data_IF_227409027482
#
_entry.id   IF_227409027482
#
_cell.length_a   1.000
_cell.length_b   1.000
_cell.length_c   1.000
_cell.angle_alpha   90.00
_cell.angle_beta   90.00
_cell.angle_gamma   90.00
#
_symmetry.space_group_name_H-M   'P 1'
#
loop_
_entity.id
_entity.type
_entity.pdbx_description
1 polymer ?
#
# COMPACT_ATOMS: atom_id res chain seq x y z
N UNK A 1 0.57 34.67 -12.56
CA UNK A 1 -1.12 34.62 -11.93
C UNK A 1 -1.35 33.11 -11.94
N UNK A 2 -2.11 33.06 -11.01
CA UNK A 2 -2.77 31.63 -10.79
C UNK A 2 -3.46 31.26 -11.73
N UNK A 3 -3.54 29.94 -12.44
CA UNK A 3 -4.77 29.31 -13.56
C UNK A 3 -5.48 28.93 -12.65
N UNK A 4 -6.88 29.80 -13.09
CA UNK A 4 -8.34 29.64 -12.14
C UNK A 4 -8.92 28.65 -13.09
N UNK A 5 -8.56 28.00 -14.05
CA UNK A 5 -9.31 26.04 -14.32
C UNK A 5 -9.62 25.43 -13.34
N UNK A 6 -11.07 25.12 -13.53
CA UNK A 6 -12.19 25.03 -12.29
C UNK A 6 -11.55 23.23 -11.98
N UNK A 7 -11.39 22.88 -13.29
CA UNK A 7 -11.04 21.28 -13.35
C UNK A 7 -9.34 20.47 -13.51
N UNK A 8 -9.29 19.96 -12.61
CA UNK A 8 -7.52 19.38 -13.11
C UNK A 8 -7.63 18.90 -14.28
N UNK A 9 -6.15 19.53 -14.95
CA UNK A 9 -4.99 19.08 -15.99
C UNK A 9 -5.72 17.37 -15.79
N UNK A 10 -6.02 16.83 -17.25
CA UNK A 10 -6.78 15.70 -17.55
C UNK A 10 -5.25 15.04 -17.23
N UNK A 11 -5.13 13.33 -17.17
CA UNK A 11 -4.31 12.45 -17.34
C UNK A 11 -4.85 11.71 -18.16
N UNK A 12 -3.58 11.27 -19.32
CA UNK A 12 -4.07 10.23 -20.11
C UNK A 12 -4.16 8.88 -19.50
N UNK A 13 -4.68 8.02 -20.02
CA UNK A 13 -5.19 6.53 -19.21
C UNK A 13 -4.85 5.41 -20.75
N UNK A 14 -4.13 4.50 -20.55
CA UNK A 14 -4.69 3.73 -21.54
C UNK A 14 -6.56 3.05 -21.40
N UNK A 15 -6.94 2.87 -22.80
CA UNK A 15 -8.02 2.53 -22.56
C UNK A 15 -8.50 1.05 -22.46
N UNK A 16 -10.21 1.15 -21.53
CA UNK A 16 -10.55 -0.13 -21.02
C UNK A 16 -10.15 -0.83 -21.29
N UNK A 17 -10.68 -1.92 -22.82
CA UNK A 17 -11.05 -2.60 -23.23
C UNK A 17 -9.24 -2.91 -23.86
N UNK A 18 -7.99 -2.44 -23.89
CA UNK A 18 -6.71 -2.79 -24.09
C UNK A 18 -6.16 -2.88 -22.75
N UNK A 19 -6.17 -1.91 -21.60
CA UNK A 19 -5.86 -2.51 -19.97
C UNK A 19 -6.48 -3.51 -19.32
N UNK A 20 -7.41 -3.64 -19.90
CA UNK A 20 -8.25 -4.80 -19.48
C UNK A 20 -7.48 -6.55 -19.22
N UNK A 21 -6.36 -6.43 -20.38
CA UNK A 21 -5.48 -7.84 -20.93
C UNK A 21 -4.10 -7.48 -21.26
N UNK A 22 -3.41 -6.08 -20.25
CA UNK A 22 -2.09 -6.10 -19.94
C UNK A 22 -1.75 -6.06 -18.40
N UNK A 23 -0.47 -5.91 -18.58
CA UNK A 23 0.23 -5.41 -16.93
C UNK A 23 0.88 -4.23 -17.32
N UNK A 24 0.92 -3.48 -17.83
CA UNK A 24 1.55 -2.25 -18.05
C UNK A 24 0.77 -1.06 -17.53
N UNK A 25 1.53 -0.32 -16.67
CA UNK A 25 1.07 0.75 -15.82
C UNK A 25 -0.14 1.70 -17.07
N UNK A 26 -1.54 1.78 -15.67
CA UNK A 26 -2.35 2.43 -16.49
C UNK A 26 -2.93 3.56 -17.05
N UNK A 27 -1.87 4.28 -15.95
CA UNK A 27 -2.39 5.88 -15.80
C UNK A 27 -0.58 6.31 -16.40
N UNK A 28 -0.71 7.30 -17.42
CA UNK A 28 0.80 8.17 -17.95
C UNK A 28 0.91 9.28 -16.80
N UNK A 29 2.04 9.76 -16.87
CA UNK A 29 3.12 10.64 -16.26
C UNK A 29 1.85 12.08 -17.10
N UNK A 30 2.28 12.98 -16.05
CA UNK A 30 2.18 14.28 -17.20
C UNK A 30 3.54 14.98 -17.50
N UNK A 31 3.70 15.56 -18.83
CA UNK A 31 4.25 15.69 -19.43
C UNK A 31 4.30 17.45 -18.78
N UNK A 32 5.81 17.77 -18.84
CA UNK A 32 6.57 18.81 -18.42
C UNK A 32 5.19 20.48 -18.69
N UNK A 33 5.03 20.18 -19.83
CA UNK A 33 3.97 21.23 -19.65
C UNK A 33 2.22 20.98 -19.57
N UNK A 34 2.07 20.00 -18.93
CA UNK A 34 0.95 19.53 -18.18
C UNK A 34 1.09 19.70 -16.36
N UNK A 35 2.44 19.05 -16.33
CA UNK A 35 2.73 19.25 -15.31
C UNK A 35 2.56 21.00 -14.22
N UNK A 36 3.44 21.96 -15.29
CA UNK A 36 3.20 23.37 -15.02
C UNK A 36 2.08 24.02 -15.00
N UNK A 37 0.97 23.69 -15.99
CA UNK A 37 -0.49 24.10 -16.49
C UNK A 37 -0.94 23.26 -14.47
N UNK A 38 -0.42 22.00 -14.39
CA UNK A 38 -1.65 21.97 -12.90
C UNK A 38 -0.94 22.49 -11.63
N UNK A 39 0.24 22.73 -12.16
CA UNK A 39 1.04 23.34 -10.43
C UNK A 39 0.44 24.88 -10.67
N UNK A 40 0.24 25.35 -11.52
CA UNK A 40 -0.18 26.83 -11.57
C UNK A 40 -1.59 26.97 -11.09
N UNK A 41 -2.33 25.91 -10.70
CA UNK A 41 -3.66 26.08 -10.02
C UNK A 41 -3.69 26.22 -8.77
N UNK A 42 -2.42 26.03 -7.98
CA UNK A 42 -2.07 26.51 -6.58
C UNK A 42 -2.42 27.78 -6.30
N UNK A 43 -3.08 27.93 -5.41
CA UNK A 43 -3.24 29.34 -4.41
C UNK A 43 -1.76 29.63 -3.47
N UNK A 44 -1.36 28.75 -3.19
CA UNK A 44 0.06 28.62 -2.25
C UNK A 44 -0.88 28.98 -1.14
N UNK A 45 -1.73 28.63 -0.40
CA UNK A 45 -2.63 29.15 0.86
C UNK A 45 -1.49 29.49 1.88
N UNK A 46 -2.23 30.23 2.64
CA UNK A 46 -0.57 30.68 3.93
C UNK A 46 -1.38 29.63 4.88
N UNK A 47 -2.37 28.90 5.29
CA UNK A 47 -2.65 28.13 6.24
C UNK A 47 -2.03 26.51 5.36
N UNK A 48 -1.50 26.22 4.61
CA UNK A 48 -1.27 25.05 3.99
C UNK A 48 -2.24 23.83 4.15
N UNK A 49 -3.33 24.02 4.16
CA UNK A 49 -4.33 22.86 4.52
C UNK A 49 -3.83 21.60 3.97
N UNK A 50 -3.48 21.49 2.51
CA UNK A 50 -2.69 19.79 2.18
C UNK A 50 -2.11 19.70 3.08
N UNK A 51 -0.67 20.53 3.38
CA UNK A 51 0.28 19.53 4.24
C UNK A 51 -0.28 19.18 5.76
N UNK A 52 -1.32 19.63 6.09
CA UNK A 52 -1.76 18.98 7.34
C UNK A 52 -2.72 17.74 6.81
N UNK A 53 -3.27 18.06 5.34
CA UNK A 53 -3.58 16.37 4.91
C UNK A 53 -2.81 15.15 4.51
N UNK A 54 -1.54 15.35 4.74
CA UNK A 54 -0.49 14.76 4.50
C UNK A 54 0.11 14.05 5.93
N UNK A 55 0.01 12.43 5.54
CA UNK A 55 0.69 12.28 7.15
C UNK A 55 1.93 12.64 6.98
N UNK A 56 3.00 12.27 5.85
CA UNK A 56 4.57 12.78 6.37
C UNK A 56 4.36 14.30 6.07
N UNK A 57 3.92 15.02 5.93
CA UNK A 57 4.05 16.44 6.10
C UNK A 57 4.32 16.90 4.96
N UNK A 58 4.18 16.57 3.94
CA UNK A 58 5.13 17.12 2.12
C UNK A 58 4.82 18.05 2.14
N UNK A 59 5.99 19.14 2.28
CA UNK A 59 5.81 20.90 1.77
C UNK A 59 5.04 20.73 0.38
N UNK A 60 3.89 20.79 0.06
CA UNK A 60 3.35 20.99 -0.52
C UNK A 60 3.36 22.03 -1.66
N UNK A 61 2.94 23.05 -1.08
CA UNK A 61 2.79 24.44 -1.64
C UNK A 61 4.36 24.45 -2.30
N UNK A 62 5.38 24.54 -1.26
CA UNK A 62 6.85 24.54 -1.78
C UNK A 62 6.98 23.70 -3.09
N UNK A 63 6.80 22.66 -2.99
CA UNK A 63 7.30 21.50 -4.21
C UNK A 63 6.85 22.10 -5.58
N UNK A 64 4.98 22.42 -5.34
CA UNK A 64 4.44 22.97 -6.57
C UNK A 64 4.84 24.39 -6.95
N UNK A 65 5.83 25.34 -6.51
CA UNK A 65 5.94 26.65 -6.55
C UNK A 65 6.81 26.11 -7.73
N UNK A 66 7.97 25.43 -7.53
CA UNK A 66 8.99 24.90 -8.20
C UNK A 66 8.45 24.27 -9.48
N UNK A 67 7.33 23.03 -9.48
CA UNK A 67 7.18 22.84 -10.39
C UNK A 67 6.74 23.87 -11.66
N UNK A 68 5.90 24.84 -10.98
CA UNK A 68 5.50 26.05 -11.95
C UNK A 68 6.40 26.96 -12.53
N UNK A 69 7.50 26.85 -12.01
CA UNK A 69 8.65 27.44 -11.94
C UNK A 69 9.51 26.98 -13.25
N UNK A 70 8.85 25.74 -13.70
CA UNK A 70 9.95 24.32 -14.28
C UNK A 70 11.15 24.18 -13.69
N UNK A 71 10.98 24.26 -12.22
CA UNK A 71 12.23 23.69 -11.45
C UNK A 71 12.01 22.33 -10.96
N UNK A 72 12.04 20.95 -11.78
CA UNK A 72 11.59 20.29 -11.67
C UNK A 72 12.29 19.25 -10.24
N UNK A 73 13.54 19.27 -10.52
CA UNK A 73 14.87 18.77 -9.13
C UNK A 73 14.54 19.26 -8.13
N UNK A 74 14.62 20.60 -7.88
CA UNK A 74 14.54 21.14 -6.97
C UNK A 74 13.21 20.79 -6.00
N UNK A 75 11.61 20.67 -6.67
CA UNK A 75 10.90 20.14 -6.54
C UNK A 75 10.92 18.57 -5.82
N UNK A 76 11.55 17.95 -6.50
CA UNK A 76 11.88 16.49 -6.01
C UNK A 76 12.69 16.88 -4.83
N UNK A 77 13.76 17.67 -4.49
CA UNK A 77 14.14 18.07 -3.24
C UNK A 77 13.53 18.21 -2.12
N UNK A 78 12.64 18.91 -2.40
CA UNK A 78 11.82 19.49 -1.37
C UNK A 78 10.68 18.17 -0.74
N UNK A 79 9.93 17.18 -2.15
CA UNK A 79 9.62 16.20 -1.72
C UNK A 79 10.38 15.28 -0.40
N UNK A 80 11.46 15.02 -0.83
CA UNK A 80 12.37 14.16 -0.43
C UNK A 80 12.49 14.63 0.88
N UNK A 81 12.91 15.80 1.58
CA UNK A 81 12.70 16.38 2.59
C UNK A 81 12.06 15.42 3.93
N UNK A 82 10.88 14.81 2.97
CA UNK A 82 10.00 14.05 4.65
C UNK A 82 9.33 12.90 3.85
N UNK A 83 9.33 12.51 2.35
CA UNK A 83 9.14 11.91 1.56
C UNK A 83 10.18 10.72 1.37
N UNK A 84 9.70 9.65 1.66
CA UNK A 84 11.50 8.87 1.55
C UNK A 84 10.79 8.25 0.10
N UNK A 85 9.50 7.62 -0.39
CA UNK A 85 9.20 6.85 -1.31
C UNK A 85 7.89 7.97 -2.35
N UNK A 86 8.54 8.91 -2.78
CA UNK A 86 8.16 10.09 -3.82
C UNK A 86 7.36 9.45 -5.17
N UNK A 87 7.82 8.37 -5.36
CA UNK A 87 7.50 7.81 -6.87
C UNK A 87 6.01 6.81 -6.48
N UNK A 88 6.25 6.02 -4.91
CA UNK A 88 5.44 5.19 -4.64
C UNK A 88 4.15 5.88 -4.34
N UNK A 89 4.07 7.42 -3.60
CA UNK A 89 3.31 8.09 -3.23
C UNK A 89 2.52 8.67 -3.76
N UNK A 90 3.01 9.17 -5.04
CA UNK A 90 2.29 9.34 -5.96
C UNK A 90 1.16 9.11 -6.57
N UNK A 91 1.67 7.18 -6.68
CA UNK A 91 0.78 6.41 -7.60
C UNK A 91 -0.48 5.99 -6.70
N UNK A 92 0.14 5.14 -5.47
CA UNK A 92 -0.71 5.09 -4.63
C UNK A 92 -1.52 5.18 -3.09
N UNK A 93 -1.32 6.48 -3.08
CA UNK A 93 -1.90 7.35 -1.97
C UNK A 93 -3.43 7.75 -2.50
N UNK A 94 -4.30 7.50 -1.31
CA UNK A 94 -5.19 8.00 -1.35
C UNK A 94 -5.91 9.60 -1.23
N UNK A 95 -5.24 10.42 -2.40
CA UNK A 95 -5.30 11.43 -2.40
C UNK A 95 -6.31 12.58 -1.92
N UNK A 96 -7.55 11.76 -2.49
CA UNK A 96 -8.90 12.18 -2.34
C UNK A 96 -9.24 12.60 -0.73
N UNK A 97 -8.77 11.16 -0.01
CA UNK A 97 -9.00 11.91 1.20
C UNK A 97 -8.28 12.43 2.21
N UNK A 98 -7.08 12.92 1.39
CA UNK A 98 -5.79 13.26 2.19
C UNK A 98 -5.70 14.79 1.77
N UNK A 99 -4.46 14.71 0.83
CA UNK A 99 -3.60 16.12 0.79
C UNK A 99 -5.04 17.06 -0.20
N UNK A 100 -5.11 16.05 -1.47
CA UNK A 100 -6.22 16.60 -2.05
C UNK A 100 -7.44 16.72 -1.49
N UNK A 101 -8.40 15.77 -0.64
CA UNK A 101 -9.52 15.82 0.10
C UNK A 101 -9.36 17.46 1.02
N UNK A 102 -8.08 18.21 1.53
CA UNK A 102 -7.89 19.53 2.24
C UNK A 102 -7.85 20.35 1.41
N UNK A 103 -7.01 20.21 0.34
CA UNK A 103 -7.37 21.45 -1.13
C UNK A 103 -8.07 22.59 -0.86
N UNK A 104 -8.18 23.55 -1.12
CA UNK A 104 -9.19 24.82 -0.83
C UNK A 104 -9.76 25.04 -2.35
N UNK A 105 -8.85 24.64 -3.82
CA UNK A 105 -9.63 24.55 -4.85
C UNK A 105 -10.65 23.52 -4.73
N UNK A 106 -10.74 22.45 -4.40
CA UNK A 106 -11.98 21.51 -3.98
C UNK A 106 -13.42 21.82 -3.74
N UNK A 107 -13.26 23.33 -2.99
CA UNK A 107 -14.38 24.04 -2.50
C UNK A 107 -15.23 24.01 -3.53
N UNK A 108 -15.16 24.74 -4.98
CA UNK A 108 -15.42 25.42 -6.25
C UNK A 108 -15.29 24.55 -7.22
N UNK A 109 -14.70 23.52 -7.28
CA UNK A 109 -14.00 22.80 -8.20
C UNK A 109 -13.14 21.38 -7.94
N UNK A 110 -12.31 21.13 -8.86
CA UNK A 110 -11.41 19.96 -8.70
C UNK A 110 -10.40 20.13 -7.60
N UNK A 111 -9.72 19.81 -6.94
CA UNK A 111 -8.44 20.15 -6.04
C UNK A 111 -7.03 20.31 -6.88
N UNK A 112 -6.39 20.59 -6.54
CA UNK A 112 -4.92 20.66 -7.36
C UNK A 112 -4.81 19.13 -7.62
N UNK A 113 -4.21 18.46 -8.56
CA UNK A 113 -3.61 17.36 -8.53
C UNK A 113 -2.39 16.67 -7.86
N UNK A 114 -2.27 16.76 -6.72
CA UNK A 114 -1.07 16.90 -5.94
C UNK A 114 -0.04 15.53 -6.36
N UNK A 115 -1.00 14.41 -6.13
CA UNK A 115 -0.16 12.91 -6.23
C UNK A 115 0.04 13.44 -7.66
N UNK A 116 -0.57 13.50 -8.90
CA UNK A 116 0.44 13.28 -9.43
C UNK A 116 1.15 14.27 -10.56
N UNK A 117 1.18 15.71 -9.96
CA UNK A 117 2.89 16.33 -9.95
C UNK A 117 3.68 15.99 -8.66
N UNK A 118 3.59 15.18 -7.68
CA UNK A 118 4.26 14.77 -7.15
C UNK A 118 5.17 13.36 -7.67
N UNK A 119 4.23 12.50 -8.15
CA UNK A 119 4.59 11.65 -9.28
C UNK A 119 5.14 11.92 -10.46
N UNK A 120 4.67 12.81 -11.27
CA UNK A 120 5.83 13.38 -12.53
C UNK A 120 7.10 14.27 -12.17
N UNK A 121 7.30 14.34 -10.59
CA UNK A 121 8.82 14.89 -10.05
C UNK A 121 9.37 13.83 -9.63
N UNK A 122 9.14 12.40 -9.55
CA UNK A 122 9.40 11.86 -8.87
C UNK A 122 10.00 11.22 -10.17
N UNK A 123 8.93 10.80 -11.46
CA UNK A 123 9.33 9.85 -12.48
C UNK A 123 10.48 10.91 -13.32
N UNK A 124 10.92 11.96 -13.23
CA UNK A 124 11.57 13.28 -13.82
C UNK A 124 13.12 12.73 -13.33
N UNK A 125 12.73 12.97 -11.92
CA UNK A 125 14.62 12.52 -11.56
C UNK A 125 14.74 10.95 -11.61
N UNK A 126 14.02 10.38 -11.57
CA UNK A 126 14.48 8.79 -12.04
C UNK A 126 14.64 8.70 -13.57
N UNK A 127 13.78 8.73 -14.46
CA UNK A 127 13.61 8.61 -15.84
C UNK A 127 14.83 9.30 -16.62
N UNK A 128 16.00 10.62 -15.74
CA UNK A 128 17.32 11.34 -16.07
C UNK A 128 18.11 10.81 -15.25
N UNK A 129 17.87 9.90 -14.21
CA UNK A 129 19.04 8.93 -13.80
C UNK A 129 19.79 10.43 -12.82
N UNK A 130 19.07 11.45 -12.63
CA UNK A 130 19.85 12.00 -11.99
C UNK A 130 19.94 11.39 -10.18
N UNK A 131 21.73 11.65 -9.77
CA UNK A 131 21.75 11.35 -8.57
C UNK A 131 21.81 12.40 -7.65
N UNK A 132 21.08 12.01 -6.44
CA UNK A 132 21.23 13.08 -5.05
C UNK A 132 21.77 12.28 -4.51
N UNK A 133 23.09 12.67 -4.53
CA UNK A 133 24.43 12.16 -3.60
C UNK A 133 24.21 13.00 -2.27
N UNK A 134 23.83 12.20 -1.15
CA UNK A 134 23.58 12.32 -0.22
C UNK A 134 24.82 11.85 1.12
N UNK A 135 25.96 12.55 1.21
CA UNK A 135 27.38 12.73 2.02
C UNK A 135 27.23 12.82 2.95
N UNK A 136 26.42 11.57 3.92
CA UNK A 136 26.69 11.69 5.14
C UNK A 136 27.57 10.92 6.02
N UNK A 137 28.27 11.52 6.80
CA UNK A 137 29.11 10.76 7.79
C UNK A 137 28.93 9.64 8.66
N UNK A 138 29.23 8.57 8.69
CA UNK A 138 28.34 7.63 9.58
C UNK A 138 29.28 7.88 11.12
N UNK A 139 28.53 7.48 11.62
CA UNK A 139 28.58 7.46 13.14
C UNK A 139 28.86 6.13 13.92
N UNK A 140 28.84 4.99 12.97
CA UNK A 140 29.39 3.61 13.84
C UNK A 140 28.03 2.97 14.61
N UNK A 141 27.04 3.42 14.81
CA UNK A 141 25.89 3.18 15.63
C UNK A 141 25.29 1.99 14.73
N UNK A 142 24.71 1.02 14.99
CA UNK A 142 24.14 0.07 13.59
C UNK A 142 22.80 -0.18 14.29
N UNK A 143 21.46 0.23 13.79
CA UNK A 143 20.27 0.03 13.65
C UNK A 143 19.86 -0.80 12.79
N UNK A 144 18.77 -1.92 13.36
CA UNK A 144 18.06 -3.07 12.74
C UNK A 144 16.61 -2.68 12.56
N UNK A 145 16.41 -3.36 11.27
CA UNK A 145 15.11 -3.17 10.28
C UNK A 145 14.41 -4.20 10.11
N UNK A 146 13.44 -4.72 10.59
CA UNK A 146 12.77 -5.98 11.00
C UNK A 146 11.72 -5.77 9.65
N UNK A 147 11.91 -6.10 8.19
CA UNK A 147 10.90 -5.98 7.09
C UNK A 147 11.06 -4.91 6.73
N UNK A 148 11.32 -5.12 5.12
CA UNK A 148 11.42 -4.00 3.87
C UNK A 148 10.01 -3.06 3.41
N UNK A 149 9.28 -2.87 4.31
CA UNK A 149 7.60 -2.68 3.39
C UNK A 149 7.68 -1.11 4.18
N UNK A 150 6.58 -0.53 3.77
CA UNK A 150 6.86 0.75 3.79
C UNK A 150 7.56 1.83 4.71
N UNK A 151 6.92 1.39 6.20
CA UNK A 151 7.76 1.75 7.25
C UNK A 151 8.78 1.26 7.30
N UNK A 152 9.55 0.05 7.24
CA UNK A 152 10.86 -0.25 7.49
C UNK A 152 11.67 0.70 6.56
N UNK A 153 11.01 0.91 5.00
CA UNK A 153 11.86 1.49 3.90
C UNK A 153 12.27 2.85 4.71
N UNK A 154 10.83 3.33 5.32
CA UNK A 154 11.03 4.91 5.74
C UNK A 154 11.82 4.86 6.78
N UNK A 155 11.88 4.05 7.60
CA UNK A 155 12.73 4.52 8.77
C UNK A 155 13.82 4.34 8.37
N UNK A 156 14.62 3.41 7.74
CA UNK A 156 15.93 3.02 6.77
C UNK A 156 15.94 4.06 6.69
N UNK A 157 15.97 5.08 5.58
CA UNK A 157 16.36 5.96 4.98
C UNK A 157 16.28 7.04 6.24
N UNK A 158 15.32 7.57 6.56
CA UNK A 158 15.65 8.78 7.80
C UNK A 158 17.14 8.49 8.94
N UNK A 159 16.60 7.15 8.79
CA UNK A 159 18.04 6.85 10.25
C UNK A 159 19.31 6.91 9.88
N UNK A 160 19.39 6.42 7.97
CA UNK A 160 20.96 7.00 7.23
C UNK A 160 20.95 7.89 7.06
N UNK A 161 19.81 8.49 6.90
CA UNK A 161 20.03 9.83 6.53
C UNK A 161 20.81 10.85 7.99
N UNK A 162 20.46 10.28 9.07
CA UNK A 162 20.91 10.49 10.33
C UNK A 162 22.56 10.24 11.04
N UNK A 163 23.08 9.19 9.52
CA UNK A 163 24.37 9.04 9.86
C UNK A 163 24.70 7.27 10.65
N UNK A 164 22.98 6.67 10.65
CA UNK A 164 23.18 5.55 11.40
C UNK A 164 23.59 3.93 10.34
N UNK A 165 24.46 3.13 10.40
CA UNK A 165 24.54 1.62 10.35
C UNK A 165 23.00 0.98 10.25
N UNK A 166 22.20 1.26 9.11
CA UNK A 166 21.53 0.87 9.09
C UNK A 166 21.13 -1.21 8.52
N UNK A 167 20.43 -2.12 8.80
CA UNK A 167 20.19 -2.76 8.40
C UNK A 167 18.76 -3.14 8.39
N UNK A 168 18.12 -3.43 6.93
CA UNK A 168 17.02 -3.97 6.68
C UNK A 168 17.63 -5.78 6.43
N UNK A 169 16.20 -6.37 7.80
CA UNK A 169 15.79 -8.24 7.56
C UNK A 169 14.81 -7.73 6.88
N UNK A 170 14.36 -8.59 5.52
CA UNK A 170 13.46 -9.26 4.91
C UNK A 170 13.38 -10.33 4.61
N UNK A 171 12.34 -10.69 5.45
CA UNK A 171 11.32 -12.18 5.08
C UNK A 171 11.38 -12.90 3.56
N UNK A 172 11.70 -12.37 2.67
CA UNK A 172 11.15 -12.42 1.12
C UNK A 172 12.70 -12.42 0.57
N UNK A 173 12.34 -12.91 -0.64
CA UNK A 173 13.91 -12.57 -1.96
C UNK A 173 14.31 -10.90 -2.21
N UNK A 174 13.28 -10.60 -1.90
CA UNK A 174 12.96 -9.13 -2.53
C UNK A 174 12.45 -8.29 -1.25
N UNK A 175 12.76 -6.92 -1.14
CA UNK A 175 12.78 -5.59 -0.56
C UNK A 175 11.37 -4.67 -1.20
N UNK A 176 10.70 -4.15 0.00
CA UNK A 176 9.58 -3.83 -0.76
C UNK A 176 7.85 -4.11 -0.45
N UNK A 177 8.18 -5.22 0.64
CA UNK A 177 6.52 -5.58 0.69
C UNK A 177 5.96 -5.42 0.50
N UNK A 178 4.68 -5.17 0.47
CA UNK A 178 3.28 -4.90 -0.39
C UNK A 178 3.66 -4.33 -1.32
N UNK A 179 4.38 -3.40 -1.05
CA UNK A 179 4.68 -2.68 -2.88
C UNK A 179 5.15 -3.73 -4.03
N UNK A 180 5.78 -4.76 -3.36
CA UNK A 180 6.29 -5.54 -4.24
C UNK A 180 5.26 -6.99 -4.72
N UNK A 181 4.98 -7.70 -2.89
CA UNK A 181 3.71 -9.02 -3.11
C UNK A 181 2.48 -8.19 -3.38
N UNK A 182 1.96 -6.91 -2.94
CA UNK A 182 0.24 -7.10 -3.13
C UNK A 182 -0.11 -6.03 -4.47
N UNK A 183 0.58 -5.22 -4.28
CA UNK A 183 0.05 -3.92 -5.32
C UNK A 183 0.97 -4.36 -7.16
N UNK A 184 -0.41 -4.20 -7.51
CA UNK A 184 -0.23 -4.94 -9.15
C UNK A 184 0.85 -4.09 -9.94
N UNK A 185 1.37 -4.70 -10.91
CA UNK A 185 2.45 -4.29 -11.65
C UNK A 185 1.75 -3.29 -12.59
N UNK A 186 0.49 -2.86 -13.36
CA UNK A 186 -0.61 -1.78 -14.00
C UNK A 186 -0.58 -0.89 -12.81
N UNK A 187 -0.34 -0.68 -11.50
CA UNK A 187 -0.78 0.67 -10.82
C UNK A 187 0.60 0.62 -10.20
N UNK A 188 1.67 0.10 -9.78
CA UNK A 188 3.20 0.29 -9.33
C UNK A 188 3.84 -0.45 -9.99
N UNK A 189 4.33 -0.29 -11.14
CA UNK A 189 5.60 -1.04 -11.86
C UNK A 189 6.86 -1.42 -10.51
N UNK A 190 7.03 -2.45 -10.92
CA UNK A 190 8.00 -3.28 -9.59
C UNK A 190 9.47 -2.31 -9.51
N UNK A 191 9.48 -2.28 -11.37
CA UNK A 191 11.29 -1.51 -11.54
C UNK A 191 11.29 0.06 -10.74
N UNK A 192 9.70 1.13 -10.64
CA UNK A 192 9.71 1.94 -9.26
C UNK A 192 9.96 1.85 -8.37
N UNK A 193 9.39 0.32 -7.38
CA UNK A 193 9.79 0.24 -5.97
C UNK A 193 11.35 -0.22 -5.71
N UNK A 194 12.04 -0.45 -7.37
CA UNK A 194 13.59 -1.07 -6.94
C UNK A 194 14.29 -0.16 -6.87
N UNK A 195 13.86 0.78 -8.30
CA UNK A 195 14.70 2.12 -7.60
C UNK A 195 14.26 2.86 -6.61
N UNK A 196 13.33 3.08 -5.67
CA UNK A 196 13.58 3.71 -4.68
C UNK A 196 14.43 2.97 -3.47
N UNK A 197 14.71 1.65 -3.87
CA UNK A 197 15.32 0.37 -2.69
C UNK A 197 16.88 0.81 -3.33
N UNK A 198 17.49 0.60 -4.41
CA UNK A 198 18.16 0.75 -5.23
C UNK A 198 19.26 2.49 -4.16
N UNK A 199 17.82 3.72 -4.19
CA UNK A 199 18.25 4.95 -3.61
C UNK A 199 18.86 4.74 -1.91
N UNK A 200 18.14 3.80 -1.35
CA UNK A 200 18.25 3.24 -0.29
C UNK A 200 19.74 2.69 0.29
N UNK A 201 20.21 1.82 -1.21
CA UNK A 201 21.90 0.96 -1.08
C UNK A 201 22.57 2.21 -1.39
N UNK A 202 22.52 3.03 -1.79
CA UNK A 202 23.39 4.39 -1.97
C UNK A 202 23.42 5.01 -1.13
N UNK A 203 22.47 5.02 -0.23
CA UNK A 203 22.47 5.64 1.04
C UNK A 203 23.29 4.85 2.35
N UNK A 204 23.89 3.75 1.66
CA UNK A 204 24.67 2.85 2.45
C UNK A 204 23.65 2.10 3.41
N UNK A 205 22.28 1.73 3.30
CA UNK A 205 21.50 1.17 4.00
C UNK A 205 21.78 0.01 3.57
N UNK A 206 22.03 -1.37 4.82
CA UNK A 206 22.37 -3.27 3.89
C UNK A 206 20.95 -3.44 3.65
N UNK A 207 20.54 -4.39 2.88
CA UNK A 207 19.41 -4.87 3.02
C UNK A 207 19.68 -6.45 3.07
N UNK A 208 19.25 -7.41 3.91
CA UNK A 208 19.39 -9.19 4.05
C UNK A 208 18.25 -9.64 3.60
N UNK A 209 18.25 -10.17 2.35
CA UNK A 209 16.87 -10.82 1.93
C UNK A 209 16.63 -12.45 2.70
N UNK A 210 15.73 -13.37 2.42
CA UNK A 210 15.57 -14.34 3.03
C UNK A 210 15.93 -14.44 4.51
N UNK A 211 15.73 -13.10 5.09
CA UNK A 211 16.05 -13.65 6.86
C UNK A 211 14.79 -13.29 7.63
N UNK A 212 14.32 -14.78 8.07
CA UNK A 212 12.95 -14.24 9.13
C UNK A 212 13.38 -14.00 10.25
N UNK A 213 13.02 -12.93 11.01
CA UNK A 213 13.53 -12.92 12.48
C UNK A 213 12.63 -13.32 13.21
N UNK A 214 12.30 -14.05 14.36
CA UNK A 214 11.76 -14.93 14.92
C UNK A 214 11.99 -16.28 14.61
N UNK A 215 12.90 -16.77 13.76
CA UNK A 215 13.12 -18.02 13.10
C UNK A 215 14.24 -18.29 12.68
N UNK A 216 15.31 -17.26 12.07
CA UNK A 216 16.47 -17.58 11.09
C UNK A 216 17.18 -16.66 12.80
N UNK A 217 16.54 -15.20 13.24
CA UNK A 217 17.25 -14.73 14.57
C UNK A 217 16.16 -14.61 15.06
N UNK A 218 16.22 -14.08 16.37
CA UNK A 218 15.67 -13.38 17.25
C UNK A 218 15.89 -12.15 17.24
N UNK A 219 14.95 -11.05 17.63
CA UNK A 219 15.57 -9.59 17.92
C UNK A 219 16.59 -9.78 19.19
N UNK A 220 16.43 -10.79 20.43
CA UNK A 220 17.67 -10.37 21.35
C UNK A 220 19.02 -10.67 20.36
N UNK A 221 18.67 -11.63 19.88
CA UNK A 221 20.12 -11.74 19.19
C UNK A 221 20.65 -10.84 18.08
N UNK A 222 19.83 -10.12 17.62
CA UNK A 222 19.86 -8.52 16.71
C UNK A 222 20.92 -7.94 18.01
N UNK A 223 20.36 -7.90 19.00
CA UNK A 223 21.15 -6.75 20.07
C UNK A 223 22.40 -7.63 20.78
N UNK A 224 22.57 -8.86 20.66
CA UNK A 224 24.22 -9.31 20.53
C UNK A 224 24.79 -9.02 19.24
N UNK A 225 24.66 -9.07 18.37
CA UNK A 225 25.30 -8.63 17.23
C UNK A 225 25.81 -7.01 17.02
N UNK A 226 25.39 -6.39 17.96
CA UNK A 226 25.82 -4.92 18.68
C UNK A 226 24.93 -4.07 18.20
N UNK A 227 23.52 -4.45 17.56
CA UNK A 227 22.57 -3.54 16.99
C UNK A 227 21.96 -2.70 18.52
N UNK A 228 21.75 -1.11 18.54
CA UNK A 228 21.44 -0.84 19.60
C UNK A 228 19.67 -0.04 19.64
N UNK A 229 19.50 -0.63 18.58
CA UNK A 229 18.12 -0.32 18.28
C UNK A 229 17.66 -1.54 17.31
N UNK A 230 15.83 -1.52 17.52
CA UNK A 230 15.34 -2.40 16.41
C UNK A 230 14.44 -2.17 16.09
N UNK A 231 14.22 -1.96 14.90
CA UNK A 231 12.33 -1.40 14.84
C UNK A 231 11.96 -2.21 13.63
N UNK A 232 10.32 -2.77 13.91
CA UNK A 232 9.38 -3.70 13.38
C UNK A 232 8.16 -3.18 13.46
N UNK A 233 8.41 -3.80 11.64
CA UNK A 233 7.75 -3.15 9.90
C UNK A 233 6.98 -4.38 9.54
N UNK A 234 7.07 -5.47 10.45
CA UNK A 234 6.37 -6.62 9.61
C UNK A 234 5.28 -7.16 8.80
N UNK A 235 4.49 -5.82 9.03
CA UNK A 235 2.77 -5.54 8.58
C UNK A 235 1.83 -6.22 8.71
N UNK A 236 1.08 -6.52 7.84
CA UNK A 236 0.03 -7.46 8.10
C UNK A 236 -0.08 -7.99 7.31
N UNK A 237 0.47 -9.27 7.01
CA UNK A 237 0.33 -9.95 6.15
C UNK A 237 -0.75 -11.83 6.19
N UNK A 238 -1.28 -11.78 7.06
CA UNK A 238 -2.01 -13.17 7.71
C UNK A 238 -3.39 -13.06 7.16
N UNK A 239 -3.52 -13.69 5.80
CA UNK A 239 -5.25 -13.47 5.62
C UNK A 239 -6.20 -13.72 6.61
N UNK A 240 -7.57 -13.27 6.25
CA UNK A 240 -8.59 -13.51 7.33
C UNK A 240 -9.85 -14.51 6.47
N UNK A 241 -10.52 -15.22 6.74
CA UNK A 241 -11.73 -16.19 6.36
C UNK A 241 -12.66 -15.87 7.13
N UNK A 242 -13.88 -16.34 6.15
CA UNK A 242 -15.23 -15.78 7.13
C UNK A 242 -15.79 -17.01 7.62
N UNK A 243 -14.86 -17.88 7.84
CA UNK A 243 -15.25 -19.12 8.44
C UNK A 243 -16.64 -20.15 7.59
N UNK A 244 -16.62 -19.82 6.49
CA UNK A 244 -17.90 -20.49 5.49
C UNK A 244 -17.34 -21.86 4.73
N UNK A 245 -18.07 -23.18 4.85
CA UNK A 245 -18.09 -24.28 4.50
C UNK A 245 -17.59 -24.39 2.88
N UNK A 246 -16.56 -24.83 2.55
CA UNK A 246 -16.02 -24.81 1.45
C UNK A 246 -14.44 -23.92 1.23
N UNK A 247 -14.26 -23.60 2.42
CA UNK A 247 -13.35 -22.70 2.06
C UNK A 247 -12.12 -22.95 2.10
N UNK A 248 -12.03 -24.32 1.79
CA UNK A 248 -10.88 -25.68 1.59
C UNK A 248 -10.82 -26.02 0.20
N UNK A 249 -11.55 -25.64 -0.47
CA UNK A 249 -11.57 -26.18 -2.07
C UNK A 249 -10.33 -25.73 -3.29
N UNK A 250 -10.43 -26.79 -4.09
CA UNK A 250 -9.45 -26.09 -4.85
C UNK A 250 -9.97 -24.60 -5.82
N UNK A 251 -9.30 -23.49 -5.94
CA UNK A 251 -9.94 -22.32 -6.55
C UNK A 251 -10.08 -21.81 -5.58
N UNK A 252 -10.24 -21.71 -4.51
CA UNK A 252 -10.67 -20.90 -3.10
C UNK A 252 -8.84 -20.19 -2.83
N UNK A 253 -8.94 -18.77 -2.71
CA UNK A 253 -7.64 -17.83 -2.71
C UNK A 253 -7.50 -16.91 -1.64
N UNK A 254 -6.76 -16.61 -0.73
CA UNK A 254 -7.02 -15.03 -0.09
C UNK A 254 -6.44 -14.61 -1.20
N UNK A 255 -6.98 -12.73 -1.00
CA UNK A 255 -6.52 -11.80 -1.88
C UNK A 255 -4.80 -12.14 -1.72
N UNK A 256 -4.08 -12.23 -0.24
CA UNK A 256 -2.52 -12.23 -0.51
C UNK A 256 -2.12 -13.00 -1.00
N UNK A 257 -2.63 -14.65 -1.02
CA UNK A 257 -1.98 -15.39 -1.80
C UNK A 257 -1.85 -15.23 -3.38
N UNK A 258 -3.01 -14.90 -4.29
CA UNK A 258 -3.10 -14.67 -5.21
C UNK A 258 -2.66 -13.29 -6.00
N UNK A 259 -2.21 -12.23 -4.97
CA UNK A 259 -1.72 -11.09 -5.34
C UNK A 259 0.20 -11.57 -5.52
N UNK A 260 0.38 -12.17 -4.32
CA UNK A 260 1.75 -12.88 -4.11
C UNK A 260 2.22 -13.41 -5.54
N UNK A 261 0.95 -14.61 -5.99
CA UNK A 261 1.85 -15.15 -6.81
C UNK A 261 1.58 -14.48 -8.28
N UNK A 262 0.44 -13.90 -8.14
CA UNK A 262 0.69 -13.23 -9.75
C UNK A 262 1.87 -11.74 -9.31
N UNK A 263 2.19 -11.04 -8.74
CA UNK A 263 3.21 -9.71 -8.23
C UNK A 263 4.51 -10.04 -8.64
N UNK A 264 4.96 -10.88 -6.71
CA UNK A 264 5.71 -11.84 -6.55
C UNK A 264 6.57 -12.92 -7.18
N UNK A 265 5.68 -13.69 -7.55
CA UNK A 265 6.02 -14.86 -8.15
C UNK A 265 5.69 -14.47 -9.79
N UNK A 266 5.46 -13.52 -10.32
CA UNK A 266 5.13 -13.22 -11.87
C UNK A 266 4.46 -13.91 -12.25
N UNK A 267 3.37 -14.71 -12.04
CA UNK A 267 2.18 -15.71 -12.56
C UNK A 267 2.13 -14.90 -13.87
N UNK A 268 1.92 -13.55 -14.26
CA UNK A 268 1.46 -13.35 -15.44
C UNK A 268 2.48 -13.35 -16.87
N UNK A 269 3.82 -13.77 -16.20
CA UNK A 269 4.59 -13.51 -17.56
C UNK A 269 5.28 -15.50 -18.29
N UNK A 270 4.99 -15.24 -19.06
CA UNK A 270 5.49 -16.85 -19.30
C UNK A 270 6.53 -17.10 -19.08
N UNK A 271 7.42 -16.90 -18.95
CA UNK A 271 8.58 -17.22 -18.44
C UNK A 271 8.87 -17.70 -17.21
N UNK A 272 7.73 -17.70 -16.67
CA UNK A 272 7.47 -18.51 -14.39
C UNK A 272 6.27 -19.07 -14.84
N UNK A 273 7.08 -20.27 -13.97
CA UNK A 273 6.32 -21.29 -13.35
C UNK A 273 5.40 -21.78 -12.50
N UNK A 274 4.70 -20.07 -11.95
CA UNK A 274 3.83 -19.89 -11.04
C UNK A 274 2.63 -20.70 -10.89
N UNK A 275 1.94 -21.53 -10.32
CA UNK A 275 0.89 -21.78 -10.53
C UNK A 275 -0.01 -20.63 -9.96
N UNK A 276 -0.93 -20.56 -10.97
CA UNK A 276 -2.38 -20.21 -10.52
C UNK A 276 -3.21 -21.14 -11.52
N UNK A 277 -4.73 -20.82 -10.86
CA UNK A 277 -5.78 -21.15 -11.32
C UNK A 277 -6.17 -20.23 -12.55
N UNK A 278 -6.54 -20.39 -14.18
CA UNK A 278 -6.59 -19.34 -14.95
C UNK A 278 -8.22 -19.68 -15.25
N UNK A 279 -8.93 -19.31 -14.06
CA UNK A 279 -10.50 -19.20 -14.13
C UNK A 279 -11.18 -18.47 -15.30
N UNK A 280 -12.77 -19.10 -15.64
CA UNK A 280 -13.37 -18.72 -16.63
C UNK A 280 -14.09 -17.29 -15.29
N UNK A 281 -14.66 -17.41 -14.41
CA UNK A 281 -15.57 -16.64 -13.45
C UNK A 281 -15.02 -16.83 -12.08
N UNK A 282 -14.70 -15.49 -11.40
CA UNK A 282 -14.24 -15.33 -10.21
C UNK A 282 -14.94 -14.54 -9.65
N UNK A 283 -15.29 -15.23 -8.21
CA UNK A 283 -16.20 -14.09 -7.16
C UNK A 283 -14.48 -13.20 -6.51
N UNK A 284 -14.73 -12.38 -6.24
CA UNK A 284 -13.96 -11.69 -5.12
C UNK A 284 -14.58 -10.76 -4.23
N UNK A 285 -14.22 -11.59 -2.97
CA UNK A 285 -15.59 -10.99 -1.53
C UNK A 285 -14.52 -10.10 -1.38
N UNK A 286 -15.01 -8.79 -0.78
CA UNK A 286 -14.24 -7.66 -0.33
C UNK A 286 -14.85 -6.33 -1.36
N UNK A 287 -14.36 -5.32 -0.67
CA UNK A 287 -14.73 -3.88 -1.39
C UNK A 287 -13.68 -2.45 -0.98
N UNK A 288 -12.37 -3.56 -0.48
CA UNK A 288 -11.30 -2.32 -0.70
C UNK A 288 -10.52 -2.63 -1.32
N UNK A 289 -9.30 -1.31 -1.53
CA UNK A 289 -8.28 -1.69 -2.41
C UNK A 289 -7.64 -2.80 -3.06
N UNK A 290 -7.31 -3.97 -2.18
CA UNK A 290 -6.56 -5.21 -2.42
C UNK A 290 -8.30 -5.99 -2.89
N UNK A 291 -9.52 -5.95 -2.97
CA UNK A 291 -10.10 -6.60 -3.78
C UNK A 291 -10.23 -6.18 -5.44
N UNK A 292 -10.09 -4.44 -5.01
CA UNK A 292 -9.84 -4.32 -6.81
C UNK A 292 -8.60 -4.73 -7.50
N UNK A 293 -7.33 -4.51 -6.66
CA UNK A 293 -6.29 -5.35 -7.32
C UNK A 293 -6.55 -6.86 -7.49
N UNK A 294 -6.80 -7.38 -7.14
CA UNK A 294 -7.31 -8.89 -7.16
C UNK A 294 -8.02 -8.86 -7.93
N UNK A 295 -9.26 -8.59 -8.19
CA UNK A 295 -10.61 -8.57 -9.87
C UNK A 295 -10.04 -8.26 -10.63
N UNK A 296 -9.32 -7.12 -10.83
CA UNK A 296 -8.46 -6.16 -12.19
C UNK A 296 -7.23 -7.36 -12.65
N UNK A 297 -6.23 -8.40 -11.56
CA UNK A 297 -5.49 -9.13 -11.81
C UNK A 297 -6.15 -10.14 -12.27
N UNK A 298 -7.52 -10.99 -11.96
CA UNK A 298 -8.15 -11.77 -12.29
C UNK A 298 -8.88 -11.56 -13.68
N UNK A 299 -9.32 -10.87 -14.42
CA UNK A 299 -9.62 -9.99 -15.62
C UNK A 299 -8.28 -10.38 -16.27
N UNK A 300 -7.40 -9.60 -15.99
CA UNK A 300 -5.76 -9.66 -17.14
C UNK A 300 -5.32 -10.87 -17.08
N UNK A 301 -5.57 -12.39 -16.34
CA UNK A 301 -5.44 -13.82 -16.21
C UNK A 301 -6.32 -14.53 -17.11
N UNK A 302 -7.02 -13.52 -17.61
CA UNK A 302 -8.05 -14.47 -19.17
C UNK A 302 -9.46 -14.22 -18.76
N UNK A 303 -9.87 -14.01 -16.69
CA UNK A 303 -11.15 -14.36 -16.53
C UNK A 303 -12.19 -13.31 -17.69
N UNK A 304 -13.34 -13.90 -18.07
CA UNK A 304 -14.39 -13.96 -18.68
C UNK A 304 -15.08 -12.80 -17.60
N UNK A 305 -15.53 -13.50 -16.67
CA UNK A 305 -16.47 -12.33 -15.58
C UNK A 305 -16.00 -12.68 -14.52
N UNK A 306 -16.17 -11.53 -13.57
CA UNK A 306 -15.48 -11.10 -12.45
C UNK A 306 -16.27 -10.17 -11.73
N UNK A 307 -16.51 -11.04 -10.35
CA UNK A 307 -17.59 -10.32 -9.66
C UNK A 307 -16.58 -9.57 -8.40
N UNK A 308 -16.81 -8.43 -7.93
CA UNK A 308 -17.13 -8.09 -6.42
C UNK A 308 -18.18 -8.29 -5.80
N UNK A 309 -17.92 -9.53 -4.91
CA UNK A 309 -19.58 -9.59 -4.27
C UNK A 309 -19.37 -8.52 -2.52
N UNK A 310 -19.76 -7.62 -2.43
CA UNK A 310 -19.95 -6.66 -1.47
C UNK A 310 -20.81 -6.37 -0.61
N UNK A 311 -21.00 -6.70 0.74
CA UNK A 311 -22.03 -7.18 2.08
C UNK A 311 -22.44 -5.49 1.94
N UNK A 312 -22.18 -4.58 1.33
CA UNK A 312 -22.92 -2.89 1.59
C UNK A 312 -22.80 -2.17 0.08
N UNK A 313 -23.33 -1.16 -0.15
CA UNK A 313 -23.36 -0.50 -1.05
C UNK A 313 -21.88 0.37 -1.35
N UNK A 314 -21.76 0.98 -2.71
CA UNK A 314 -20.69 1.55 -3.22
C UNK A 314 -20.44 2.67 -2.11
N UNK A 315 -21.26 3.15 -1.62
CA UNK A 315 -20.91 4.87 -0.68
C UNK A 315 -20.06 4.30 0.89
N UNK A 316 -20.24 2.93 1.11
CA UNK A 316 -18.82 2.46 1.71
C UNK A 316 -18.48 1.34 1.68
N UNK A 317 -17.88 1.73 0.71
CA UNK A 317 -16.46 0.57 -0.34
C UNK A 317 -14.86 1.85 0.57
N UNK A 318 -14.02 1.14 0.78
CA UNK A 318 -12.99 1.51 1.62
C UNK A 318 -11.86 1.68 0.58
N UNK A 319 -12.15 1.06 -0.94
CA UNK A 319 -11.38 1.12 -2.11
C UNK A 319 -11.31 2.61 -2.40
N UNK A 320 -10.19 3.01 -2.82
CA UNK A 320 -10.55 4.17 -4.11
C UNK A 320 -10.87 4.80 -4.72
N UNK A 321 -11.57 5.69 -5.11
CA UNK A 321 -12.61 5.89 -6.18
C UNK A 321 -12.11 5.52 -7.70
N UNK A 322 -11.07 6.23 -7.89
CA UNK A 322 -10.40 6.09 -9.16
C UNK A 322 -10.35 4.52 -9.64
N UNK A 323 -10.06 3.38 -8.03
CA UNK A 323 -9.69 2.03 -8.57
C UNK A 323 -11.03 1.75 -8.86
N UNK A 324 -12.06 1.62 -8.03
CA UNK A 324 -13.76 1.55 -8.28
C UNK A 324 -13.81 1.54 -10.28
N UNK A 325 -13.60 2.94 -10.57
CA UNK A 325 -14.15 3.09 -11.51
C UNK A 325 -13.10 2.45 -13.03
N UNK A 326 -11.93 2.26 -12.55
CA UNK A 326 -11.15 1.61 -13.37
C UNK A 326 -11.50 0.20 -13.16
N UNK A 327 -11.88 -0.39 -12.45
CA UNK A 327 -12.92 -1.74 -12.43
C UNK A 327 -14.52 -1.84 -13.12
N UNK A 328 -14.74 -0.55 -12.70
CA UNK A 328 -16.02 -0.75 -13.62
C UNK A 328 -15.88 -0.85 -14.85
N UNK A 329 -15.27 0.07 -15.42
CA UNK A 329 -14.65 0.55 -17.02
C UNK A 329 -13.92 -0.98 -17.58
N UNK A 330 -13.03 -1.68 -17.05
CA UNK A 330 -12.46 -2.88 -17.55
C UNK A 330 -13.45 -4.17 -17.48
N UNK A 331 -14.61 -3.81 -17.12
CA UNK A 331 -15.56 -4.88 -16.81
C UNK A 331 -16.26 -5.54 -15.75
N UNK A 332 -15.66 -5.46 -14.44
CA UNK A 332 -15.94 -6.11 -13.87
C UNK A 332 -17.45 -5.58 -12.87
N UNK A 333 -18.07 -6.45 -12.55
CA UNK A 333 -19.23 -6.33 -12.18
C UNK A 333 -19.38 -6.37 -10.63
N UNK A 334 -20.24 -5.46 -10.28
CA UNK A 334 -20.17 -5.68 -8.93
C UNK A 334 -21.84 -6.06 -7.76
N UNK A 335 -21.69 -6.49 -7.38
CA UNK A 335 -22.69 -7.06 -6.60
C UNK A 335 -22.95 -6.71 -5.25
N UNK A 336 -23.58 -5.36 -5.24
CA UNK A 336 -23.96 -4.87 -3.65
C UNK A 336 -24.55 -5.73 -3.05
N UNK A 337 -24.94 -5.36 -1.79
CA UNK A 337 -25.64 -5.71 -0.91
C UNK A 337 -25.87 -7.75 -0.91
N UNK A 338 -24.57 -8.04 -0.93
CA UNK A 338 -24.78 -9.30 -1.01
C UNK A 338 -23.32 -9.99 -0.25
N UNK A 339 -23.81 -10.93 0.22
CA UNK A 339 -21.74 -12.04 1.27
C UNK A 339 -22.43 -13.20 1.12
N UNK A 340 -21.91 -13.86 1.11
CA UNK A 340 -20.99 -15.10 0.94
C UNK A 340 -21.87 -16.01 2.24
N UNK A 341 -22.08 -17.45 1.95
CA UNK A 341 -22.36 -18.02 3.36
C UNK A 341 -21.94 -19.59 3.15
N UNK A 342 -21.78 -19.70 1.63
CA UNK A 342 -21.03 -21.36 1.57
C UNK A 342 -20.46 -21.26 0.42
N UNK A 343 -19.18 -21.95 -0.07
CA UNK A 343 -18.60 -22.29 -1.24
C UNK A 343 -19.44 -23.33 -1.79
N UNK A 344 -19.20 -23.61 -3.09
CA UNK A 344 -19.77 -25.09 -3.23
C UNK A 344 -18.57 -25.85 -4.35
N UNK A 345 -18.16 -27.25 -4.15
CA UNK A 345 -17.50 -28.31 -4.46
C UNK A 345 -18.18 -28.71 -5.46
N UNK A 346 -17.44 -29.38 -6.69
CA UNK A 346 -17.72 -30.82 -7.34
C UNK A 346 -16.95 -31.56 -6.92
N UNK A 347 -17.66 -33.01 -7.14
CA UNK A 347 -16.88 -34.05 -6.82
C UNK A 347 -15.49 -34.30 -6.80
N UNK A 348 -14.78 -33.49 -7.50
CA UNK A 348 -13.18 -33.15 -7.43
C UNK A 348 -12.91 -32.19 -6.53
N UNK A 349 -13.76 -32.07 -5.98
CA UNK A 349 -13.05 -30.86 -4.83
C UNK A 349 -12.68 -29.25 -5.35
N UNK A 350 -13.06 -28.90 -6.63
CA UNK A 350 -12.94 -27.93 -6.96
C UNK A 350 -14.33 -26.89 -7.29
N UNK A 351 -13.71 -25.64 -6.86
CA UNK A 351 -14.88 -24.62 -7.11
C UNK A 351 -16.21 -24.72 -8.11
N UNK A 352 -17.29 -25.00 -8.06
CA UNK A 352 -17.95 -24.61 -9.20
C UNK A 352 -19.03 -23.87 -8.56
N UNK A 353 -19.42 -22.80 -7.56
CA UNK A 353 -20.44 -21.87 -6.93
C UNK A 353 -19.79 -21.10 -5.88
N UNK A 354 -20.94 -20.60 -5.70
CA UNK A 354 -20.65 -19.40 -4.42
C UNK A 354 -22.66 -19.24 -4.43
N UNK A 355 -22.57 -19.80 -2.77
CA UNK A 355 -23.77 -19.26 -2.20
C UNK A 355 -23.60 -17.85 -1.96
N UNK A 356 -24.90 -17.29 -1.70
CA UNK A 356 -25.02 -15.75 -1.37
C UNK A 356 -26.03 -15.72 -1.26
N UNK A 357 -26.09 -14.66 -0.10
CA UNK A 357 -27.49 -13.90 0.54
C UNK A 357 -27.39 -12.27 0.06
N UNK A 358 -28.48 -12.11 -0.03
CA UNK A 358 -29.13 -10.53 0.48
C UNK A 358 -29.01 -9.58 1.28
N UNK A 359 -28.56 -8.62 1.27
CA UNK A 359 -28.41 -7.57 2.41
C UNK A 359 -29.62 -6.62 2.45
N UNK A 360 -29.25 -6.22 3.71
CA UNK A 360 -29.43 -4.52 3.81
C UNK A 360 -29.43 -3.64 4.43
N UNK A 361 -29.11 -2.39 4.35
CA UNK A 361 -28.50 -1.32 5.26
C UNK A 361 -29.01 -1.16 6.94
N UNK A 362 -29.13 -1.61 7.67
CA UNK A 362 -29.54 -1.15 9.03
C UNK A 362 -28.94 -0.07 9.49
N UNK A 363 -28.40 0.26 11.35
CA UNK A 363 -28.08 1.40 11.48
C UNK A 363 -26.49 1.45 11.35
N UNK A 364 -26.30 2.79 11.57
CA UNK A 364 -24.93 2.91 11.64
C UNK A 364 -23.95 2.72 12.47
N UNK A 365 -22.59 1.90 12.39
CA UNK A 365 -22.02 1.13 13.39
C UNK A 365 -21.19 2.32 13.84
N UNK A 366 -19.83 1.87 14.44
CA UNK A 366 -19.39 3.40 15.64
C UNK A 366 -18.43 3.74 14.05
N UNK A 367 -18.34 3.42 13.28
CA UNK A 367 -17.51 4.32 11.95
C UNK A 367 -18.30 4.85 11.40
N UNK A 368 -19.65 5.23 11.92
CA UNK A 368 -20.10 6.45 10.67
C UNK A 368 -20.74 5.18 9.28
N UNK A 369 -20.65 3.95 9.17
CA UNK A 369 -20.71 2.95 8.69
C UNK A 369 -21.96 2.14 8.41
N UNK A 370 -23.33 2.06 7.13
CA UNK A 370 -24.14 1.21 8.40
C UNK A 370 -23.94 -0.39 7.80
N UNK A 371 -24.48 -1.04 8.93
CA UNK A 371 -24.36 -2.31 9.47
C UNK A 371 -25.25 -2.95 8.57
N UNK A 372 -24.30 -3.98 7.63
CA UNK A 372 -25.54 -4.94 6.68
C UNK A 372 -26.19 -5.92 7.51
N UNK A 373 -27.17 -6.24 7.27
CA UNK A 373 -28.37 -7.22 8.11
C UNK A 373 -28.31 -8.02 7.05
N UNK A 374 -28.48 -9.04 7.10
CA UNK A 374 -28.69 -10.34 6.34
C UNK A 374 -30.82 -10.68 5.82
N UNK A 375 -31.30 -10.45 4.49
CA UNK A 375 -32.70 -10.55 3.87
C UNK A 375 -32.39 -12.03 4.11
N UNK A 376 -33.69 -13.04 5.23
CA UNK A 376 -33.59 -13.85 5.32
C UNK A 376 -34.60 -14.51 4.15
N UNK A 377 -34.09 -16.13 3.60
CA UNK A 377 -34.53 -17.02 2.60
C UNK A 377 -34.45 -16.65 1.28
N UNK A 378 -33.39 -15.03 0.99
CA UNK A 378 -32.24 -14.33 -0.29
C UNK A 378 -31.70 -15.14 -1.13
N UNK A 379 -30.93 -16.30 -0.32
CA UNK A 379 -30.22 -17.37 -0.72
C UNK A 379 -30.43 -17.64 -2.47
N UNK A 380 -29.22 -17.72 -3.11
CA UNK A 380 -29.03 -17.33 -4.51
C UNK A 380 -27.44 -18.09 -4.97
N UNK A 381 -27.15 -18.95 -6.10
CA UNK A 381 -26.24 -19.49 -6.05
C UNK A 381 -25.18 -18.40 -7.17
N UNK A 382 -24.17 -18.47 -7.46
CA UNK A 382 -23.40 -17.61 -8.22
C UNK A 382 -22.51 -18.57 -8.81
N UNK A 383 -22.81 -18.36 -10.01
CA UNK A 383 -21.80 -19.77 -10.76
C UNK A 383 -20.58 -19.37 -10.94
N UNK A 384 -19.30 -19.37 -10.24
CA UNK A 384 -18.10 -19.35 -10.35
C UNK A 384 -16.73 -20.45 -10.11
N UNK A 385 -15.87 -20.80 -10.88
CA UNK A 385 -14.59 -21.58 -10.63
C UNK A 385 -13.34 -21.10 -9.47
N UNK A 386 -13.72 -20.29 -8.98
CA UNK A 386 -12.85 -19.63 -8.18
C UNK A 386 -13.18 -18.45 -7.11
N UNK A 387 -13.09 -18.41 -6.11
CA UNK A 387 -13.01 -17.34 -4.90
C UNK A 387 -12.05 -16.75 -4.47
N UNK A 388 -12.12 -15.41 -4.28
CA UNK A 388 -10.73 -14.98 -3.61
C UNK A 388 -11.36 -14.22 -2.52
N UNK A 389 -11.09 -14.32 -1.44
CA UNK A 389 -11.06 -13.61 0.17
C UNK A 389 -10.19 -12.46 0.16
N UNK A 390 -10.78 -11.52 0.06
CA UNK A 390 -10.06 -10.11 0.25
C UNK A 390 -10.68 -9.21 1.29
N UNK A 391 -11.16 -9.42 2.49
CA UNK A 391 -11.80 -9.33 3.67
C UNK A 391 -10.60 -8.93 4.57
N UNK A 392 -9.43 -8.20 4.66
CA UNK A 392 -8.67 -7.98 5.29
C UNK A 392 -7.42 -9.17 6.06
N UNK A 393 -6.82 -8.59 6.58
CA UNK A 393 -5.61 -9.36 7.31
C UNK A 393 -5.27 -9.07 8.98
N UNK A 394 -4.18 -9.57 9.38
CA UNK A 394 -3.89 -9.54 10.66
C UNK A 394 -2.08 -9.42 10.53
N UNK A 395 -1.95 -8.76 11.48
CA UNK A 395 -0.01 -9.39 11.83
C UNK A 395 0.13 -10.38 12.05
N UNK A 396 1.42 -11.14 11.75
CA UNK A 396 1.95 -12.46 11.66
C UNK A 396 1.82 -12.81 13.58
N UNK A 397 1.58 -13.72 14.06
CA UNK A 397 1.77 -13.64 15.59
C UNK A 397 3.88 -13.87 15.53
N UNK A 398 3.95 -14.45 14.59
CA UNK A 398 5.64 -14.91 14.75
C UNK A 398 6.35 -13.52 15.48
N UNK A 399 6.54 -12.97 14.89
CA UNK A 399 7.84 -11.73 16.23
C UNK A 399 7.32 -11.40 17.41
N UNK A 400 5.86 -11.46 18.02
CA UNK A 400 5.54 -11.18 19.08
C UNK A 400 5.76 -12.52 20.29
N UNK A 401 5.46 -14.30 19.59
CA UNK A 401 5.28 -15.02 20.01
C UNK A 401 6.64 -15.79 20.23
N UNK A 402 8.01 -15.15 19.62
CA UNK A 402 9.72 -15.33 19.61
C UNK A 402 10.43 -14.28 20.36
N UNK A 403 9.84 -13.34 20.90
CA UNK A 403 10.21 -11.85 21.78
C UNK A 403 9.89 -11.81 22.95
N UNK A 404 10.64 -12.22 24.01
CA UNK A 404 10.21 -11.95 25.45
C UNK A 404 9.49 -10.48 25.26
N UNK A 405 8.56 -9.90 26.32
CA UNK A 405 8.51 -8.40 26.72
C UNK A 405 7.75 -7.54 25.03
N UNK A 406 7.31 -8.08 24.48
CA UNK A 406 6.78 -7.83 23.26
C UNK A 406 5.01 -7.91 23.42
N UNK A 407 4.31 -6.89 23.81
CA UNK A 407 2.73 -6.84 24.13
C UNK A 407 1.95 -6.75 23.01
N UNK A 408 1.42 -7.36 22.16
CA UNK A 408 0.78 -7.22 21.48
C UNK A 408 -1.10 -7.41 22.26
N UNK A 409 -1.99 -6.38 21.33
CA UNK A 409 -3.67 -6.28 22.06
C UNK A 409 -4.49 -7.50 20.72
N UNK A 410 -5.91 -7.34 21.70
CA UNK A 410 -6.82 -8.59 21.03
C UNK A 410 -6.73 -8.89 19.27
N UNK A 411 -6.24 -8.25 18.60
CA UNK A 411 -6.12 -8.13 17.12
C UNK A 411 -4.53 -8.52 16.78
N UNK A 412 -3.71 -8.68 17.44
CA UNK A 412 -2.43 -9.20 17.26
C UNK A 412 -1.27 -8.21 16.68
N UNK A 413 -2.07 -6.71 16.81
CA UNK A 413 -1.10 -5.57 16.70
C UNK A 413 -0.14 -5.41 18.09
N UNK A 414 0.93 -4.79 17.58
CA UNK A 414 1.69 -4.89 18.41
C UNK A 414 1.64 -3.25 19.33
N UNK A 415 1.87 -3.54 20.52
CA UNK A 415 1.26 -1.98 21.58
C UNK A 415 2.41 -1.55 21.37
N UNK A 416 1.95 0.16 21.15
CA UNK A 416 3.12 0.84 21.37
C UNK A 416 2.66 2.13 21.70
N UNK A 417 3.85 3.64 22.17
CA UNK A 417 3.22 4.56 22.27
C UNK A 417 3.30 5.66 21.51
N UNK A 418 2.98 7.33 21.74
CA UNK A 418 3.23 7.89 20.44
C UNK A 418 4.75 8.11 20.08
N UNK A 419 5.86 8.01 20.59
CA UNK A 419 7.07 7.46 19.69
C UNK A 419 6.86 6.04 19.17
N UNK A 420 6.17 5.23 18.97
CA UNK A 420 6.23 4.44 18.04
C UNK A 420 7.08 3.02 18.93
N UNK A 421 7.71 3.58 20.23
CA UNK A 421 8.27 2.72 21.02
C UNK A 421 7.51 1.57 21.79
N UNK A 422 7.55 0.15 21.82
CA UNK A 422 6.88 -1.27 22.57
C UNK A 422 7.24 -0.78 23.71
N UNK A 423 6.68 -1.87 24.19
CA UNK A 423 6.77 -2.67 25.98
C UNK A 423 8.01 -3.08 26.15
N UNK A 424 9.30 -3.50 24.77
CA UNK A 424 10.59 -3.89 24.87
C UNK A 424 11.11 -2.97 24.99
N UNK A 425 12.31 -2.41 25.48
CA UNK A 425 13.13 -1.35 25.51
C UNK A 425 14.55 -1.35 24.26
N UNK A 426 14.15 -0.87 23.85
CA UNK A 426 14.89 -0.07 22.31
C UNK A 426 14.46 -1.05 21.07
N UNK A 427 13.27 -1.39 21.31
CA UNK A 427 12.02 -1.67 20.09
C UNK A 427 11.21 -1.23 19.57
N UNK A 428 11.25 -0.35 18.46
CA UNK A 428 9.98 0.46 18.10
C UNK A 428 9.56 -0.26 17.24
N UNK A 429 8.10 -0.19 16.65
CA UNK A 429 7.31 -0.87 15.51
C UNK A 429 6.35 0.02 14.99
N UNK A 430 6.04 0.01 13.65
CA UNK A 430 5.02 0.65 12.91
C UNK A 430 4.62 0.19 11.75
N UNK A 431 3.81 0.86 10.88
CA UNK A 431 2.38 0.18 10.29
C UNK A 431 1.83 -0.43 10.59
N UNK A 432 1.58 -1.26 9.41
CA UNK A 432 0.58 -2.10 9.53
C UNK A 432 0.66 -3.38 10.77
N UNK A 433 1.63 -3.57 10.94
CA UNK A 433 2.42 -4.55 12.65
C UNK A 433 1.58 -3.91 13.77
N UNK A 434 0.99 -2.60 13.61
CA UNK A 434 0.84 -1.41 15.18
C UNK A 434 -0.67 -1.35 14.45
N UNK A 435 -1.03 -0.91 13.26
CA UNK A 435 -2.36 -0.30 13.13
C UNK A 435 -3.46 -1.61 12.97
N UNK A 436 -2.36 -2.43 12.10
CA UNK A 436 -3.54 -3.51 11.10
C UNK A 436 -3.64 -2.61 9.61
N UNK A 437 -3.90 -3.34 8.73
CA UNK A 437 -4.34 -3.11 7.39
C UNK A 437 -4.71 -1.58 6.91
N UNK A 438 -3.80 -0.64 6.23
CA UNK A 438 -3.93 0.72 6.74
C UNK A 438 -3.34 1.19 5.64
N UNK A 439 -2.58 2.33 5.01
CA UNK A 439 -2.06 2.78 3.72
C UNK A 439 -0.84 2.80 3.69
N UNK A 440 -0.31 2.66 2.96
CA UNK A 440 1.46 2.89 2.67
C UNK A 440 1.74 4.23 3.29
N UNK A 441 1.09 5.42 2.88
CA UNK A 441 1.15 6.67 3.49
C UNK A 441 1.94 6.73 5.11
N UNK A 442 0.84 5.85 5.40
CA UNK A 442 0.41 5.92 7.14
C UNK A 442 1.36 5.07 7.97
N UNK A 443 1.79 3.87 6.55
CA UNK A 443 2.38 2.79 7.51
C UNK A 443 4.48 3.99 7.51
N UNK A 444 4.30 4.69 6.31
CA UNK A 444 5.52 5.37 6.13
C UNK A 444 5.46 6.44 7.46
N UNK A 445 4.74 7.34 7.62
CA UNK A 445 4.46 7.99 9.07
C UNK A 445 4.82 7.86 10.17
N UNK A 446 4.42 6.33 10.64
CA UNK A 446 4.71 5.66 11.72
C UNK A 446 6.54 5.40 11.60
N UNK A 447 7.23 4.44 10.77
CA UNK A 447 8.74 4.48 10.40
C UNK A 447 9.20 6.08 10.09
N UNK A 448 8.53 6.95 9.95
CA UNK A 448 9.04 8.39 10.32
C UNK A 448 9.25 8.54 12.32
N UNK A 449 8.39 8.22 12.39
CA UNK A 449 8.19 8.87 13.83
C UNK A 449 9.25 7.96 14.80
N UNK A 450 8.76 6.84 14.35
CA UNK A 450 10.07 5.83 14.94
C UNK A 450 11.30 6.26 14.70
N UNK A 451 11.56 6.27 13.49
CA UNK A 451 13.33 7.07 13.45
C UNK A 451 13.53 8.48 14.11
N UNK A 452 12.88 9.03 14.33
CA UNK A 452 13.27 10.38 14.96
C UNK A 452 12.74 10.07 16.93
N UNK A 453 12.41 8.69 17.21
CA UNK A 453 12.12 8.37 18.19
C UNK A 453 13.93 7.56 18.60
N UNK A 454 14.31 6.72 17.88
CA UNK A 454 15.14 6.07 17.49
C UNK A 454 16.71 7.09 17.86
N UNK A 455 16.80 8.16 17.17
CA UNK A 455 17.53 8.68 17.46
C UNK A 455 17.64 9.73 18.60
N UNK A 456 16.68 10.22 18.80
CA UNK A 456 16.55 10.91 20.13
C UNK A 456 16.78 10.04 21.15
N UNK A 457 16.48 8.47 21.33
CA UNK A 457 17.40 7.41 22.41
C UNK A 457 18.59 7.45 22.11
N UNK A 458 19.10 7.42 21.58
CA UNK A 458 20.31 6.76 20.80
C UNK A 458 21.63 7.99 20.99
N UNK A 459 20.81 9.52 21.10
CA UNK A 459 21.45 10.41 21.49
C UNK A 459 21.91 10.76 23.29
N UNK A 460 20.83 9.63 23.67
CA UNK A 460 20.62 10.10 25.25
C UNK A 460 21.44 8.89 25.83
N UNK A 461 21.75 8.31 25.58
CA UNK A 461 22.71 6.69 25.61
C UNK A 461 23.81 7.05 25.53
N UNK A 462 24.54 8.30 24.80
CA UNK A 462 25.97 8.74 24.86
C UNK A 462 26.50 10.01 26.23
#
# INVERSE_FOLDING_TARGET
MANMQLNKTPVKEQAPSVRARNFQEVTYAYTEQEAINEATRCLNCKNKPCVSGCPVNVRIPEFIAEVANGNFEKAYEIIKTTNALPAVCGRVCPQENQCEGKCVRGIKGEPVAIGRLERFCADYVMNKNIEIVNNVEKNGIKCAIVGAGPAGLTCAGDLAMLGYDVTVFEAFHTAGGVLMYGIPEFRLPKAVVQKEIDNLEAMGVTFMTNMVIGKVLSVDELFEMGFKAVFVGSGAGLPRFMGIEGEGLVGVYSANEFLTRINLMKAYLDDYDTPVKRSKSVAVVGGGNVAMDAARCAMRLGAEKVYIVYRRTEDEMPARKEEVHHAKEEGIEFLFLNNPVKIIGDDEGNVCGLECVKMELGEADSSGRRAPVEIKDSNYILDVDSVIMSIGTSPNPLIRSTTSGLEANNRGCLVVNEDMLTTKTAVWAGGDAVTGAATVILAMGAGKTAAAAIDKYLKSEK
#
